data_IF_473964520430
#
_entry.id   IF_473964520430
#
_cell.length_a   1.000
_cell.length_b   1.000
_cell.length_c   1.000
_cell.angle_alpha   90.00
_cell.angle_beta   90.00
_cell.angle_gamma   90.00
#
_symmetry.space_group_name_H-M   'P 1'
#
loop_
_entity.id
_entity.type
_entity.pdbx_description
1 polymer ?
#
# COMPACT_ATOMS: atom_id res chain seq x y z
N UNK A 1 -11.75 6.77 7.04
CA UNK A 1 -10.66 5.37 7.48
C UNK A 1 -9.14 6.46 6.95
N UNK A 2 -8.27 6.19 7.99
CA UNK A 2 -6.92 6.40 7.87
C UNK A 2 -5.44 5.57 7.79
N UNK A 3 -4.22 6.02 7.09
CA UNK A 3 -3.27 5.39 7.22
C UNK A 3 -2.29 6.06 8.22
N UNK A 4 -1.68 5.62 9.76
CA UNK A 4 -1.31 6.63 10.37
C UNK A 4 0.07 6.07 10.67
N UNK A 5 1.21 7.08 10.11
CA UNK A 5 2.72 6.75 10.10
C UNK A 5 2.87 6.74 11.53
N UNK A 6 3.53 5.42 11.87
CA UNK A 6 4.31 5.23 13.17
C UNK A 6 5.77 5.25 13.11
N UNK A 7 6.40 5.33 11.66
CA UNK A 7 8.11 5.42 12.12
C UNK A 7 8.52 5.97 10.15
N UNK A 8 9.54 6.79 10.14
CA UNK A 8 9.96 7.21 9.18
C UNK A 8 10.85 6.25 8.51
N UNK A 9 10.65 4.56 8.44
CA UNK A 9 11.06 3.73 7.67
C UNK A 9 9.88 2.91 7.12
N UNK A 10 8.30 3.52 7.05
CA UNK A 10 6.88 3.02 6.53
C UNK A 10 6.43 2.41 7.12
N UNK A 11 6.48 2.18 8.45
CA UNK A 11 6.04 1.23 9.47
C UNK A 11 4.64 2.27 9.43
N UNK A 12 3.43 1.66 9.18
CA UNK A 12 2.00 2.47 9.51
C UNK A 12 0.69 1.11 10.08
N UNK A 13 0.02 2.28 10.77
CA UNK A 13 -1.51 1.34 11.62
C UNK A 13 -2.05 1.69 10.64
N UNK A 14 -3.40 1.08 9.89
CA UNK A 14 -4.34 1.56 9.09
C UNK A 14 -5.55 1.27 9.86
N UNK A 15 -6.21 2.69 10.13
CA UNK A 15 -7.63 2.68 10.54
C UNK A 15 -9.03 2.62 10.43
N UNK A 16 -9.79 2.41 10.75
CA UNK A 16 -11.62 2.21 10.07
C UNK A 16 -12.15 2.67 11.23
N UNK A 17 -13.19 3.25 11.13
CA UNK A 17 -13.81 4.03 12.19
C UNK A 17 -13.57 3.75 13.34
N UNK A 18 -12.50 4.97 13.61
CA UNK A 18 -11.30 4.81 15.08
C UNK A 18 -10.42 3.77 15.49
N UNK A 19 -10.71 2.44 15.00
CA UNK A 19 -10.86 1.23 15.13
C UNK A 19 -9.38 0.30 14.82
N UNK A 20 -8.52 0.52 15.05
CA UNK A 20 -7.25 -0.18 14.44
C UNK A 20 -7.36 -1.36 13.76
N UNK A 21 -7.48 -1.79 12.83
CA UNK A 21 -7.48 -2.95 12.01
C UNK A 21 -6.17 -3.72 11.85
N UNK A 22 -5.25 -2.93 11.49
CA UNK A 22 -3.89 -3.57 11.62
C UNK A 22 -2.73 -3.15 11.52
N UNK A 23 -1.00 -3.41 11.69
CA UNK A 23 -0.18 -2.51 11.52
C UNK A 23 0.78 -3.63 11.08
N UNK A 24 1.72 -2.38 9.55
CA UNK A 24 2.33 -2.71 8.89
C UNK A 24 3.38 -2.33 9.30
N UNK A 25 4.62 -3.51 9.14
CA UNK A 25 5.90 -3.35 9.87
C UNK A 25 6.95 -3.55 9.14
N UNK A 26 8.17 -2.37 9.34
CA UNK A 26 9.41 -3.30 8.30
C UNK A 26 10.27 -3.73 9.28
N UNK A 27 10.75 -5.14 9.44
CA UNK A 27 11.54 -5.60 10.88
C UNK A 27 12.93 -5.11 10.78
N UNK A 28 13.36 -4.70 9.37
CA UNK A 28 15.20 -4.57 9.80
C UNK A 28 15.45 -3.08 8.93
N UNK A 29 16.17 -2.26 9.44
CA UNK A 29 16.39 -1.13 8.96
C UNK A 29 16.81 -0.53 7.22
N UNK A 30 17.25 -1.91 6.96
CA UNK A 30 17.64 -1.71 5.83
C UNK A 30 16.67 -2.89 4.66
N UNK A 31 15.70 -3.54 5.05
CA UNK A 31 14.93 -4.35 4.48
C UNK A 31 13.77 -3.63 3.94
N UNK A 32 13.78 -3.40 2.73
CA UNK A 32 12.64 -3.19 1.99
C UNK A 32 11.44 -4.11 2.38
N UNK A 33 11.47 -5.18 3.23
CA UNK A 33 10.22 -6.27 3.04
C UNK A 33 9.43 -5.46 4.52
N UNK A 34 7.83 -6.21 4.42
CA UNK A 34 7.30 -5.51 4.87
C UNK A 34 6.12 -6.81 5.62
N UNK A 35 5.74 -6.80 6.90
CA UNK A 35 5.20 -7.73 7.41
C UNK A 35 4.03 -6.66 8.04
N UNK A 36 2.75 -7.84 8.06
CA UNK A 36 1.20 -7.72 8.52
C UNK A 36 0.75 -9.08 8.91
N UNK A 37 -0.21 -8.60 9.93
CA UNK A 37 -1.30 -9.79 10.58
C UNK A 37 -2.57 -8.90 10.43
N UNK A 38 -3.18 -10.17 9.50
CA UNK A 38 -4.75 -9.35 8.71
C UNK A 38 -5.25 -11.02 8.43
N UNK A 39 -6.86 -11.02 8.95
CA UNK A 39 -7.66 -11.76 9.50
C UNK A 39 -6.50 -13.18 9.89
N UNK A 40 -6.49 -13.05 10.65
CA UNK A 40 -5.50 -14.13 11.65
C UNK A 40 -4.04 -14.95 10.31
N UNK A 41 -3.92 -14.26 9.37
CA UNK A 41 -3.22 -14.55 8.25
C UNK A 41 -1.49 -13.86 8.23
N UNK A 42 -0.50 -14.02 8.48
CA UNK A 42 0.53 -13.47 8.05
C UNK A 42 0.86 -13.12 6.78
N UNK A 43 0.89 -11.43 6.25
CA UNK A 43 1.06 -11.08 5.20
C UNK A 43 2.75 -10.75 5.25
N UNK A 44 3.15 -10.93 4.20
CA UNK A 44 4.72 -10.42 4.28
C UNK A 44 4.61 -10.39 2.46
N UNK A 45 5.40 -8.68 2.64
CA UNK A 45 5.57 -8.17 1.29
C UNK A 45 7.48 -8.00 1.09
N UNK A 46 7.55 -9.00 0.50
CA UNK A 46 9.25 -8.31 0.36
C UNK A 46 9.72 -8.30 -1.46
N UNK A 47 10.70 -7.71 -1.33
CA UNK A 47 11.64 -7.61 -2.73
C UNK A 47 11.84 -8.52 -3.68
N UNK A 48 11.29 -8.75 -4.90
CA UNK A 48 11.69 -10.14 -5.48
C UNK A 48 12.93 -10.15 -6.35
N UNK A 49 13.79 -8.62 -6.36
CA UNK A 49 15.12 -8.83 -7.03
C UNK A 49 15.57 -7.46 -6.32
N UNK A 50 16.39 -7.03 -6.64
CA UNK A 50 17.74 -6.10 -6.05
C UNK A 50 17.40 -5.00 -6.18
N UNK A 51 16.48 -4.87 -7.49
CA UNK A 51 16.30 -3.09 -8.04
C UNK A 51 15.23 -2.78 -7.81
N UNK A 52 14.53 -3.33 -6.72
CA UNK A 52 12.65 -3.30 -6.37
C UNK A 52 12.05 -2.92 -7.49
N UNK A 53 11.65 -3.36 -8.65
CA UNK A 53 10.70 -3.38 -9.49
C UNK A 53 9.78 -4.30 -9.22
N UNK A 54 10.17 -5.18 -8.38
CA UNK A 54 8.82 -6.21 -8.07
C UNK A 54 9.17 -7.07 -6.69
N UNK A 55 7.99 -7.02 -6.03
CA UNK A 55 7.53 -7.28 -4.51
C UNK A 55 6.78 -8.57 -4.99
N UNK A 56 7.10 -9.16 -4.05
CA UNK A 56 6.31 -11.01 -3.70
C UNK A 56 5.40 -10.54 -2.52
N UNK A 57 4.05 -10.64 -2.57
CA UNK A 57 3.08 -10.93 -1.67
C UNK A 57 2.43 -12.19 -1.32
N UNK A 58 3.26 -12.49 -0.01
CA UNK A 58 3.57 -13.66 0.14
C UNK A 58 2.21 -14.13 1.43
N UNK A 59 1.39 -14.93 1.82
CA UNK A 59 0.14 -15.12 2.64
C UNK A 59 0.49 -17.09 3.10
N UNK A 60 1.12 -16.54 4.30
CA UNK A 60 1.23 -18.38 5.09
C UNK A 60 2.33 -18.81 4.20
N UNK A 61 3.72 -17.86 3.97
CA UNK A 61 4.57 -18.71 3.31
C UNK A 61 3.85 -19.29 1.74
N UNK A 62 2.84 -18.91 1.42
CA UNK A 62 2.54 -18.79 -0.21
C UNK A 62 2.48 -17.65 -1.22
N UNK A 63 3.00 -17.81 -2.28
CA UNK A 63 3.19 -16.48 -2.77
C UNK A 63 1.64 -16.63 -3.94
N UNK A 64 0.96 -15.34 -3.06
CA UNK A 64 -0.53 -15.26 -3.81
C UNK A 64 -0.97 -13.72 -4.60
N UNK A 65 0.59 -13.33 -4.44
CA UNK A 65 0.34 -12.09 -5.59
C UNK A 65 1.88 -10.89 -5.62
N UNK A 66 1.66 -10.72 -6.35
CA UNK A 66 2.68 -9.36 -6.67
C UNK A 66 2.31 -7.85 -6.56
N UNK A 67 3.37 -6.65 -6.28
CA UNK A 67 3.41 -5.62 -6.83
C UNK A 67 4.52 -4.83 -7.83
N UNK A 68 4.29 -4.98 -9.02
CA UNK A 68 5.12 -4.63 -9.82
C UNK A 68 5.31 -2.93 -10.31
N UNK A 69 6.79 -2.75 -10.71
CA UNK A 69 7.10 -1.61 -10.61
C UNK A 69 7.32 -1.41 -12.12
N UNK A 70 6.94 -0.51 -13.56
CA UNK A 70 7.75 -0.75 -14.47
C UNK A 70 8.52 0.08 -14.86
N UNK A 71 9.26 0.52 -16.10
CA UNK A 71 10.10 1.66 -16.03
C UNK A 71 9.79 2.95 -16.54
N UNK A 72 8.59 2.94 -16.41
CA UNK A 72 7.90 4.74 -16.46
C UNK A 72 6.93 4.91 -15.13
N UNK A 73 7.30 4.15 -14.36
CA UNK A 73 7.13 3.89 -12.57
C UNK A 73 5.35 3.53 -12.67
N UNK A 74 5.34 3.58 -13.26
CA UNK A 74 3.23 2.62 -13.10
C UNK A 74 3.65 1.35 -12.34
N UNK A 75 2.25 1.37 -11.47
CA UNK A 75 2.32 0.37 -10.90
C UNK A 75 1.34 -0.54 -10.73
N UNK A 76 1.50 -1.92 -10.23
CA UNK A 76 0.77 -2.97 -10.84
C UNK A 76 0.37 -3.85 -9.58
N UNK A 77 -1.02 -3.60 -8.52
CA UNK A 77 -1.37 -4.99 -7.59
C UNK A 77 -1.62 -6.04 -7.83
N UNK A 78 -1.16 -6.91 -7.83
CA UNK A 78 -1.80 -8.09 -8.43
C UNK A 78 -2.16 -9.35 -6.96
N UNK A 79 -3.12 -9.76 -6.44
CA UNK A 79 -3.21 -10.64 -5.06
C UNK A 79 -4.63 -11.24 -5.81
N UNK A 80 -4.81 -12.55 -4.95
CA UNK A 80 -5.39 -13.44 -4.42
C UNK A 80 -6.02 -13.00 -3.42
N UNK A 81 -7.36 -12.87 -3.46
CA UNK A 81 -8.09 -12.23 -2.14
C UNK A 81 -8.61 -13.50 -1.58
N UNK A 82 -9.22 -13.57 -0.56
CA UNK A 82 -9.96 -14.65 0.35
C UNK A 82 -10.87 -15.92 -0.22
N UNK A 83 -11.07 -15.22 -1.69
CA UNK A 83 -12.15 -16.07 -2.05
C UNK A 83 -11.49 -16.74 -3.66
N UNK A 84 -10.29 -16.87 -3.51
CA UNK A 84 -9.37 -17.59 -4.18
C UNK A 84 -9.69 -16.77 -5.96
N UNK A 85 -10.44 -15.28 -5.63
CA UNK A 85 -10.08 -14.46 -7.03
C UNK A 85 -9.07 -13.57 -7.35
N UNK A 86 -8.14 -13.22 -8.02
CA UNK A 86 -7.25 -12.44 -8.58
C UNK A 86 -8.11 -10.81 -8.82
N UNK A 87 -7.03 -9.98 -7.77
CA UNK A 87 -7.48 -8.89 -7.78
C UNK A 87 -6.58 -7.93 -8.68
N UNK A 88 -6.41 -7.28 -9.20
CA UNK A 88 -5.70 -6.40 -10.20
C UNK A 88 -6.21 -4.52 -10.24
N UNK A 89 -4.96 -4.20 -9.71
CA UNK A 89 -5.21 -2.37 -9.73
C UNK A 89 -3.57 -1.86 -9.63
N UNK A 90 -4.37 -0.55 -10.41
CA UNK A 90 -3.17 0.11 -11.20
C UNK A 90 -3.12 1.74 -10.15
N UNK A 91 -1.68 1.71 -9.89
CA UNK A 91 -1.35 3.40 -9.14
C UNK A 91 -1.56 4.29 -10.44
N UNK A 92 -2.61 5.14 -10.52
CA UNK A 92 -2.28 6.62 -11.13
C UNK A 92 -1.88 7.33 -10.25
N UNK A 93 -0.81 7.93 -10.44
CA UNK A 93 -0.05 9.39 -9.73
C UNK A 93 -1.11 10.51 -10.89
N UNK A 94 -2.18 11.20 -9.93
CA UNK A 94 -2.39 12.84 -10.41
C UNK A 94 -1.10 13.60 -10.05
N UNK A 95 -0.14 14.12 -10.47
CA UNK A 95 1.25 14.93 -10.66
C UNK A 95 1.33 15.38 -9.16
N UNK A 96 2.58 16.35 -9.53
CA UNK A 96 3.30 16.55 -8.33
C UNK A 96 2.45 18.13 -7.30
N UNK A 97 1.25 18.13 -8.13
CA UNK A 97 0.55 19.42 -7.06
C UNK A 97 -0.33 19.10 -5.76
N UNK A 98 -0.87 17.88 -6.45
CA UNK A 98 -2.02 17.00 -5.52
C UNK A 98 -1.91 16.19 -4.79
N UNK A 99 -0.48 15.48 -4.81
CA UNK A 99 0.17 14.22 -4.16
C UNK A 99 -1.00 13.67 -3.32
N UNK A 100 -2.08 13.31 -4.58
CA UNK A 100 -2.94 12.31 -4.28
C UNK A 100 -2.60 10.99 -5.24
N UNK A 101 -2.63 9.90 -4.59
CA UNK A 101 -2.69 8.80 -5.05
C UNK A 101 -3.73 7.74 -5.37
N UNK A 102 -4.15 7.64 -6.82
CA UNK A 102 -5.72 6.88 -7.20
C UNK A 102 -5.32 5.29 -7.65
N UNK A 103 -5.98 4.71 -7.03
CA UNK A 103 -5.95 3.69 -7.35
C UNK A 103 -7.05 2.77 -8.46
N UNK A 104 -6.75 2.02 -9.22
CA UNK A 104 -8.00 1.90 -10.16
C UNK A 104 -8.02 0.25 -10.70
N UNK A 105 -9.12 -0.09 -10.73
CA UNK A 105 -9.66 -1.54 -11.10
C UNK A 105 -8.85 -1.54 -12.39
N UNK A 106 -9.19 -2.62 -13.03
CA UNK A 106 -9.02 -2.93 -14.57
C UNK A 106 -9.54 -1.99 -15.60
N UNK A 107 -11.01 -1.78 -14.97
CA UNK A 107 -11.96 -1.21 -15.97
C UNK A 107 -11.75 0.65 -15.63
N UNK A 108 -10.67 0.67 -15.03
CA UNK A 108 -10.08 2.23 -14.90
C UNK A 108 -10.97 3.07 -14.04
N UNK A 109 -12.20 2.17 -12.74
CA UNK A 109 -12.79 2.62 -12.08
C UNK A 109 -11.62 3.22 -10.47
N UNK A 110 -12.01 4.13 -10.43
CA UNK A 110 -11.41 4.42 -8.44
C UNK A 110 -11.74 3.83 -8.06
N UNK A 111 -10.72 3.07 -6.87
CA UNK A 111 -11.02 1.87 -6.03
C UNK A 111 -10.84 3.14 -4.68
N UNK A 112 -9.91 3.24 -4.48
CA UNK A 112 -9.06 4.17 -3.25
C UNK A 112 -8.08 4.84 -3.91
N UNK A 113 -8.57 6.32 -3.03
CA UNK A 113 -8.03 7.39 -3.25
C UNK A 113 -6.72 7.97 -1.30
N UNK A 114 -5.65 7.77 -1.82
CA UNK A 114 -5.17 8.25 -0.67
C UNK A 114 -4.09 9.59 -0.65
N UNK A 115 -4.58 10.53 0.01
CA UNK A 115 -4.11 11.73 0.18
C UNK A 115 -3.52 11.98 1.46
N UNK A 116 -1.94 12.21 1.43
CA UNK A 116 -1.78 13.05 2.43
C UNK A 116 -1.80 13.81 3.29
N UNK A 117 -2.30 13.55 4.74
CA UNK A 117 -2.51 14.52 5.68
C UNK A 117 -1.73 15.38 6.45
N UNK A 118 -1.14 16.69 5.70
CA UNK A 118 -0.18 17.80 5.96
C UNK A 118 -0.51 17.94 7.24
N UNK A 119 0.81 17.05 8.53
CA UNK A 119 1.30 17.85 9.22
C UNK A 119 2.17 18.26 9.62
N UNK A 120 2.42 19.41 9.39
CA UNK A 120 3.94 20.08 9.99
C UNK A 120 4.43 19.67 10.57
N UNK A 121 4.13 18.54 11.34
CA UNK A 121 4.95 18.17 12.51
C UNK A 121 5.44 16.26 12.83
N UNK A 122 5.40 15.98 11.88
CA UNK A 122 5.47 14.62 11.67
C UNK A 122 6.66 14.68 10.29
N UNK A 123 7.88 13.81 9.90
CA UNK A 123 8.42 13.70 8.70
C UNK A 123 7.88 12.80 7.60
N UNK A 124 6.77 11.83 8.11
CA UNK A 124 5.92 10.99 6.98
C UNK A 124 4.79 11.64 7.40
N UNK A 125 4.28 12.13 6.82
CA UNK A 125 2.29 12.41 6.58
C UNK A 125 1.28 10.83 6.82
N UNK A 126 0.59 11.32 7.89
CA UNK A 126 -0.70 10.14 7.68
C UNK A 126 -1.46 10.79 5.99
N UNK A 127 -2.27 9.22 5.97
CA UNK A 127 -3.18 9.73 4.89
C UNK A 127 -4.69 8.82 4.66
N UNK A 128 -5.27 9.95 4.36
CA UNK A 128 -6.47 10.02 4.76
C UNK A 128 -6.67 8.90 3.52
N UNK A 129 -7.99 7.94 3.56
CA UNK A 129 -8.26 7.13 2.53
C UNK A 129 -9.99 7.00 2.15
N UNK A 130 -9.87 7.51 0.79
CA UNK A 130 -11.20 7.79 0.60
C UNK A 130 -11.54 6.47 -0.14
N UNK A 131 -12.80 6.19 -0.43
CA UNK A 131 -13.57 5.01 -0.82
C UNK A 131 -15.11 4.90 -1.41
N UNK A 132 -15.82 4.61 -2.62
CA UNK A 132 -17.05 4.43 -2.49
C UNK A 132 -17.85 3.37 -1.82
N UNK A 133 -18.70 3.58 -1.30
CA UNK A 133 -18.91 2.41 -0.55
C UNK A 133 -19.54 1.16 -0.88
N UNK A 134 -19.38 1.13 -2.53
CA UNK A 134 -19.49 -0.25 -3.13
C UNK A 134 -18.34 -0.69 -3.45
N UNK A 135 -16.54 0.17 -3.11
CA UNK A 135 -15.74 -1.17 -2.82
C UNK A 135 -15.69 -0.82 -1.17
N UNK A 136 -15.57 -0.10 -0.50
CA UNK A 136 -15.13 -0.12 0.83
C UNK A 136 -15.96 -1.03 1.67
N UNK A 137 -16.89 -1.79 0.92
CA UNK A 137 -17.52 -2.84 1.75
C UNK A 137 -17.24 -4.61 0.98
N UNK A 138 -16.51 -4.51 0.10
CA UNK A 138 -15.66 -5.23 -0.41
C UNK A 138 -14.97 -6.52 0.38
N UNK A 139 -14.91 -7.59 0.50
CA UNK A 139 -13.96 -8.37 1.31
C UNK A 139 -12.50 -8.29 1.53
N UNK A 140 -12.13 -7.79 0.13
CA UNK A 140 -10.75 -7.73 -0.16
C UNK A 140 -10.03 -6.42 0.33
N UNK A 141 -11.35 -5.67 0.33
CA UNK A 141 -10.64 -3.88 0.58
C UNK A 141 -10.09 -3.78 1.61
N UNK A 142 -9.57 -3.97 3.03
CA UNK A 142 -8.73 -3.76 4.40
C UNK A 142 -7.34 -4.54 3.31
N UNK A 143 -7.35 -5.60 2.76
CA UNK A 143 -6.41 -5.93 2.35
C UNK A 143 -5.66 -5.40 1.37
N UNK A 144 -6.28 -4.82 0.49
CA UNK A 144 -6.03 -3.36 -0.48
C UNK A 144 -5.49 -2.55 -0.02
N UNK A 145 -6.12 -1.72 1.04
CA UNK A 145 -5.39 -0.94 2.16
C UNK A 145 -3.72 -1.43 2.35
N UNK A 146 -3.47 -2.31 2.54
CA UNK A 146 -2.26 -2.55 3.14
C UNK A 146 -1.48 -2.43 1.91
N UNK A 147 -1.41 -2.60 1.03
CA UNK A 147 -0.31 -3.21 -0.52
C UNK A 147 -0.69 -1.40 -0.69
N UNK A 148 -1.76 -0.85 -0.91
CA UNK A 148 -1.95 0.47 -1.52
C UNK A 148 -0.87 1.76 -0.63
N UNK A 149 -1.13 0.73 0.91
CA UNK A 149 -0.41 2.08 1.83
C UNK A 149 1.22 1.60 1.80
N UNK A 150 1.69 0.38 1.34
CA UNK A 150 3.03 -0.12 1.23
C UNK A 150 3.63 0.63 0.11
N UNK A 151 2.77 0.90 -0.89
CA UNK A 151 3.12 1.85 -1.99
C UNK A 151 3.46 2.99 -2.27
N UNK A 152 2.40 3.64 -1.57
CA UNK A 152 2.65 4.75 -1.16
C UNK A 152 3.69 5.09 -0.17
N UNK A 153 4.01 4.71 0.77
CA UNK A 153 5.25 4.76 1.95
C UNK A 153 6.37 4.53 0.76
N UNK A 154 6.76 3.38 -0.14
CA UNK A 154 7.54 3.33 -0.73
C UNK A 154 7.91 4.30 -1.90
N UNK A 155 7.11 5.30 -2.38
CA UNK A 155 7.46 6.15 -3.63
C UNK A 155 8.03 7.49 -2.58
N UNK A 156 7.39 7.58 -0.89
CA UNK A 156 7.45 8.55 -0.06
C UNK A 156 8.77 8.53 0.09
N UNK A 157 9.50 7.67 0.43
CA UNK A 157 10.68 6.86 0.88
C UNK A 157 11.95 7.19 -0.21
N UNK A 158 11.52 6.77 -1.50
CA UNK A 158 12.23 7.40 -2.66
C UNK A 158 12.60 9.16 -2.56
N UNK A 159 11.41 9.58 -2.66
CA UNK A 159 11.25 11.09 -2.89
C UNK A 159 11.69 11.97 -1.84
N UNK A 160 12.20 11.08 -0.77
CA UNK A 160 13.26 11.81 -0.06
C UNK A 160 14.45 11.31 0.50
N UNK A 161 14.84 10.15 -0.42
CA UNK A 161 16.01 9.97 -0.45
C UNK A 161 16.82 10.66 -1.49
N UNK A 162 15.84 11.93 -2.08
CA UNK A 162 16.73 12.75 -3.06
C UNK A 162 17.03 12.15 -4.57
N UNK A 163 16.29 11.20 -4.93
CA UNK A 163 17.07 10.32 -6.37
C UNK A 163 15.60 10.67 -6.95
N UNK A 164 16.16 11.75 -7.86
CA UNK A 164 15.09 12.39 -8.73
C UNK A 164 15.74 12.19 -10.11
#
# INVERSE_FOLDING_TARGET
MKIISTSSRGNFIYERDEKKILELVHPKWFSKKAITKYNNKNIKIEPKNYWGSKYLIVKEGIEKGSIDVDWKNNITITFIDQNEVAQIFKLTNKGFWKQQFEFSNIEGEIVIVLTPLNTWKKWTNDLAIESSLNYSNQKYFDELVIYCGFVVRLIQQYAGAGVV
#
